data_IF_023372654190
#
_entry.id   IF_023372654190
#
_cell.length_a   1.000
_cell.length_b   1.000
_cell.length_c   1.000
_cell.angle_alpha   90.00
_cell.angle_beta   90.00
_cell.angle_gamma   90.00
#
_symmetry.space_group_name_H-M   'P 1'
#
loop_
_entity.id
_entity.type
_entity.pdbx_description
1 polymer ?
#
# COMPACT_ATOMS: atom_id res chain seq x y z
N UNK A 1 -17.40 -16.07 8.02
CA UNK A 1 -16.72 -17.65 7.10
C UNK A 1 -16.78 -18.02 8.53
N UNK A 2 -17.80 -19.43 8.41
CA UNK A 2 -18.20 -20.86 9.17
C UNK A 2 -17.98 -21.76 8.83
N UNK A 3 -17.51 -23.03 9.84
CA UNK A 3 -17.27 -24.14 9.30
C UNK A 3 -18.28 -25.25 8.91
N UNK A 4 -19.31 -24.54 9.89
CA UNK A 4 -20.53 -24.99 10.38
C UNK A 4 -21.23 -25.23 9.05
N UNK A 5 -21.88 -24.17 8.71
CA UNK A 5 -22.17 -23.53 7.38
C UNK A 5 -21.83 -23.81 5.73
N UNK A 6 -20.66 -24.83 6.38
CA UNK A 6 -19.59 -25.01 5.03
C UNK A 6 -19.51 -23.82 4.01
N UNK A 7 -19.38 -22.36 4.33
CA UNK A 7 -19.00 -21.16 3.97
C UNK A 7 -17.71 -20.82 4.39
N UNK A 8 -16.81 -21.54 4.44
CA UNK A 8 -15.21 -21.38 4.88
C UNK A 8 -14.34 -21.63 3.78
N UNK A 9 -12.93 -21.09 3.75
CA UNK A 9 -11.73 -21.27 2.86
C UNK A 9 -10.83 -21.67 3.94
N UNK A 10 -10.15 -22.68 3.15
CA UNK A 10 -8.74 -22.80 4.12
C UNK A 10 -7.61 -22.20 3.93
N UNK A 11 -6.35 -21.70 4.51
CA UNK A 11 -5.38 -20.59 3.83
C UNK A 11 -4.66 -21.07 3.06
N UNK A 12 -4.81 -22.32 2.36
CA UNK A 12 -3.94 -22.66 1.57
C UNK A 12 -4.92 -22.45 0.35
N UNK A 13 -6.47 -22.91 0.10
CA UNK A 13 -6.85 -21.95 -0.85
C UNK A 13 -6.66 -20.78 -1.01
N UNK A 14 -6.66 -19.69 0.04
CA UNK A 14 -7.12 -18.20 0.14
C UNK A 14 -5.44 -18.10 -0.42
N UNK A 15 -4.64 -18.56 0.26
CA UNK A 15 -3.22 -18.44 -0.51
C UNK A 15 -2.57 -18.20 -1.98
N UNK A 16 -3.44 -19.66 -2.48
CA UNK A 16 -3.28 -19.86 -4.24
C UNK A 16 -4.02 -18.99 -4.70
N UNK A 17 -5.22 -18.42 -4.19
CA UNK A 17 -6.14 -17.54 -4.88
C UNK A 17 -5.76 -16.10 -4.89
N UNK A 18 -5.27 -15.56 -3.81
CA UNK A 18 -5.32 -14.24 -3.83
C UNK A 18 -3.31 -14.21 -3.45
N UNK A 19 -2.80 -14.82 -3.41
CA UNK A 19 -1.15 -14.52 -2.54
C UNK A 19 -1.11 -14.38 -1.40
N UNK A 20 0.03 -14.87 -0.59
CA UNK A 20 0.27 -14.28 0.60
C UNK A 20 0.36 -12.75 1.35
N UNK A 21 0.75 -11.87 0.21
CA UNK A 21 0.59 -10.43 0.55
C UNK A 21 -0.46 -9.75 0.75
N UNK A 22 -1.23 -10.08 -0.64
CA UNK A 22 -2.87 -9.72 -0.46
C UNK A 22 -3.61 -10.06 0.60
N UNK A 23 -3.82 -11.54 1.01
CA UNK A 23 -4.01 -11.82 2.11
C UNK A 23 -3.72 -11.52 3.93
N UNK A 24 -2.56 -10.53 3.59
CA UNK A 24 -1.51 -10.59 4.76
C UNK A 24 -2.41 -8.57 5.15
N UNK A 25 -2.49 -8.11 3.90
CA UNK A 25 -3.30 -6.84 3.91
C UNK A 25 -4.77 -7.20 4.26
N UNK A 26 -5.40 -8.04 3.48
CA UNK A 26 -6.81 -7.92 3.84
C UNK A 26 -7.50 -8.01 5.11
N UNK A 27 -5.98 -9.31 5.44
CA UNK A 27 -6.56 -9.66 7.23
C UNK A 27 -6.81 -8.09 8.18
N UNK A 28 -5.27 -7.45 7.70
CA UNK A 28 -4.80 -6.62 8.53
C UNK A 28 -5.90 -5.62 8.53
N UNK A 29 -6.69 -5.07 7.66
CA UNK A 29 -7.55 -4.53 6.87
C UNK A 29 -8.78 -4.60 8.06
N UNK A 30 -9.13 -5.92 7.78
CA UNK A 30 -9.90 -6.44 8.94
C UNK A 30 -10.21 -5.83 10.27
N UNK A 31 -9.11 -5.84 10.67
CA UNK A 31 -8.98 -5.13 12.06
C UNK A 31 -8.34 -5.22 12.99
N UNK A 32 -8.08 -5.40 14.00
CA UNK A 32 -7.33 -5.59 15.51
C UNK A 32 -8.33 -6.12 16.81
N UNK A 33 -9.87 -5.84 16.71
CA UNK A 33 -10.35 -6.20 17.59
C UNK A 33 -10.54 -7.48 18.11
N UNK A 34 -11.55 -7.16 19.45
CA UNK A 34 -11.36 -9.04 19.97
C UNK A 34 -12.35 -9.76 18.92
N UNK A 35 -13.29 -9.25 18.31
CA UNK A 35 -13.71 -10.18 16.94
C UNK A 35 -13.31 -10.13 16.03
N UNK A 36 -12.96 -11.85 15.74
CA UNK A 36 -12.49 -12.10 14.34
C UNK A 36 -12.58 -11.09 13.28
N UNK A 37 -11.33 -11.48 12.47
CA UNK A 37 -10.96 -11.05 11.49
C UNK A 37 -11.68 -11.78 10.33
N UNK A 38 -12.62 -10.59 9.39
CA UNK A 38 -13.62 -11.17 8.80
C UNK A 38 -13.11 -11.05 6.89
N UNK A 39 -12.50 -12.41 6.54
CA UNK A 39 -12.12 -12.59 5.79
C UNK A 39 -13.56 -11.77 4.13
N UNK A 40 -13.03 -10.66 3.42
CA UNK A 40 -13.87 -10.61 2.40
C UNK A 40 -12.94 -10.69 1.29
N UNK A 41 -13.59 -10.95 -0.13
CA UNK A 41 -13.13 -11.37 -1.09
C UNK A 41 -12.62 -9.98 -2.22
N UNK A 42 -13.64 -8.99 -1.79
CA UNK A 42 -13.55 -7.90 -2.22
C UNK A 42 -12.09 -7.20 -1.69
N UNK A 43 -11.95 -7.09 -0.44
CA UNK A 43 -10.89 -6.63 0.06
C UNK A 43 -9.42 -7.41 -0.33
N UNK A 44 -9.46 -8.38 -0.89
CA UNK A 44 -8.50 -8.99 -0.95
C UNK A 44 -7.90 -8.74 -2.72
N UNK A 45 -9.22 -8.80 -3.22
CA UNK A 45 -8.93 -8.31 -4.63
C UNK A 45 -8.21 -6.81 -4.97
N UNK A 46 -8.76 -5.86 -3.70
CA UNK A 46 -8.81 -4.76 -3.84
C UNK A 46 -6.87 -4.48 -3.21
N UNK A 47 -6.89 -5.43 -2.15
CA UNK A 47 -5.02 -5.71 -2.16
C UNK A 47 -4.12 -5.83 -3.32
N UNK A 48 -4.48 -6.63 -3.85
CA UNK A 48 -4.65 -7.11 -4.79
C UNK A 48 -3.55 -6.24 -5.99
N UNK A 49 -4.64 -5.56 -6.56
CA UNK A 49 -4.98 -4.26 -7.41
C UNK A 49 -3.60 -3.54 -6.70
N UNK A 50 -3.78 -2.68 -5.59
CA UNK A 50 -2.84 -1.92 -4.80
C UNK A 50 -1.53 -2.07 -5.20
N UNK A 51 -1.48 -3.52 -4.20
CA UNK A 51 0.02 -3.73 -4.99
C UNK A 51 0.61 -4.28 -5.96
N UNK A 52 -0.10 -4.49 -7.21
CA UNK A 52 0.22 -4.05 -8.10
C UNK A 52 0.52 -3.26 -8.82
N UNK A 53 -0.63 -1.98 -8.64
CA UNK A 53 0.17 -0.68 -8.60
C UNK A 53 1.61 -0.06 -8.25
N UNK A 54 1.59 -0.60 -6.72
CA UNK A 54 2.87 -0.51 -6.06
C UNK A 54 4.33 -0.72 -6.96
N UNK A 55 3.95 -2.09 -7.24
CA UNK A 55 4.88 -2.73 -7.90
C UNK A 55 5.25 -1.77 -9.50
N UNK A 56 4.21 -1.68 -10.37
CA UNK A 56 4.86 -0.83 -11.61
C UNK A 56 4.79 0.33 -11.59
N UNK A 57 4.54 1.41 -10.33
CA UNK A 57 4.84 2.20 -9.95
C UNK A 57 6.47 2.67 -9.44
N UNK A 58 6.90 1.19 -8.99
CA UNK A 58 8.38 1.48 -8.08
C UNK A 58 9.12 0.72 -9.19
N UNK A 59 9.29 -0.32 -10.39
CA UNK A 59 10.09 -0.54 -11.12
C UNK A 59 9.77 0.71 -12.57
N UNK A 60 8.94 1.57 -12.86
CA UNK A 60 8.83 2.73 -13.89
C UNK A 60 9.79 3.64 -12.39
N UNK A 61 9.66 3.90 -11.31
CA UNK A 61 10.41 4.56 -11.41
C UNK A 61 12.08 4.19 -10.98
N UNK A 62 12.30 2.97 -10.95
CA UNK A 62 13.83 2.35 -10.85
C UNK A 62 14.16 1.80 -12.04
N UNK A 63 13.01 2.22 -13.36
CA UNK A 63 14.00 2.00 -14.85
C UNK A 63 13.70 0.33 -14.50
N UNK A 64 13.37 -0.09 -13.40
CA UNK A 64 13.59 -1.81 -13.81
C UNK A 64 12.71 -2.67 -15.21
N UNK A 65 12.04 -1.82 -15.52
CA UNK A 65 11.52 -2.46 -16.83
C UNK A 65 12.35 -2.94 -18.09
N UNK A 66 12.62 -3.80 -18.71
CA UNK A 66 13.78 -4.20 -19.01
C UNK A 66 13.66 -3.27 -20.58
N UNK A 67 14.56 -3.36 -21.33
CA UNK A 67 15.31 -2.94 -22.52
C UNK A 67 14.45 -2.88 -23.74
N UNK A 68 12.99 -2.52 -23.40
CA UNK A 68 12.40 -2.45 -24.78
C UNK A 68 11.29 -1.13 -24.45
N UNK A 69 11.59 -0.52 -23.11
CA UNK A 69 10.56 0.67 -23.03
C UNK A 69 11.99 1.80 -23.06
N UNK A 70 12.68 2.02 -24.29
CA UNK A 70 13.47 3.46 -24.77
C UNK A 70 12.74 4.72 -23.98
N UNK A 71 11.58 4.85 -22.90
CA UNK A 71 11.16 5.82 -22.31
C UNK A 71 11.85 5.69 -20.80
N UNK A 72 12.95 6.99 -21.28
CA UNK A 72 13.78 7.38 -20.30
C UNK A 72 12.73 7.28 -18.84
N UNK A 73 13.78 6.53 -17.60
CA UNK A 73 13.32 6.71 -16.12
C UNK A 73 12.72 7.95 -16.06
N UNK A 74 11.85 8.23 -15.69
CA UNK A 74 11.01 9.25 -14.79
C UNK A 74 12.57 10.09 -14.00
N UNK A 75 12.77 11.36 -14.81
CA UNK A 75 13.96 11.97 -14.96
C UNK A 75 13.14 12.65 -13.15
N UNK A 76 14.49 11.99 -12.08
CA UNK A 76 13.94 12.09 -10.29
C UNK A 76 14.42 14.17 -10.72
N UNK A 77 13.14 14.98 -10.09
CA UNK A 77 13.03 16.01 -9.91
C UNK A 77 14.64 16.24 -9.35
N UNK A 78 15.12 17.17 -10.13
CA UNK A 78 16.38 17.84 -9.85
C UNK A 78 16.57 19.46 -9.26
N UNK A 79 16.50 20.05 -8.34
CA UNK A 79 16.73 21.83 -7.92
C UNK A 79 15.99 21.47 -6.17
N UNK A 80 16.10 22.90 -5.46
CA UNK A 80 15.64 23.02 -4.62
C UNK A 80 14.58 22.19 -4.41
N UNK A 81 14.31 21.71 -2.78
CA UNK A 81 13.53 21.80 -2.01
C UNK A 81 12.19 22.44 -1.94
N UNK A 82 10.79 22.20 -1.79
CA UNK A 82 9.95 23.22 -2.50
C UNK A 82 9.04 23.47 -1.11
N UNK A 83 8.47 24.16 -0.37
CA UNK A 83 7.13 24.14 0.11
C UNK A 83 6.53 22.77 0.41
N UNK A 84 6.46 22.25 -0.50
CA UNK A 84 5.68 20.82 -1.05
C UNK A 84 6.35 19.68 -0.55
N UNK A 85 7.46 19.65 -0.91
CA UNK A 85 8.68 18.41 -0.39
C UNK A 85 8.74 18.78 1.00
N UNK A 86 9.04 19.34 1.83
CA UNK A 86 8.87 19.55 3.55
C UNK A 86 7.84 19.03 3.65
N UNK A 87 7.04 19.14 3.66
CA UNK A 87 5.70 18.87 4.21
C UNK A 87 5.53 17.52 3.45
N UNK A 88 5.76 17.03 2.57
CA UNK A 88 5.90 15.66 2.08
C UNK A 88 6.93 14.84 3.19
N UNK A 89 8.36 15.19 3.02
CA UNK A 89 9.25 14.28 4.14
C UNK A 89 9.01 14.61 5.54
N UNK A 90 8.42 14.92 6.17
CA UNK A 90 7.85 15.46 7.33
C UNK A 90 6.39 14.43 7.41
N UNK A 91 5.62 14.28 6.39
CA UNK A 91 4.69 13.12 6.36
C UNK A 91 5.04 11.94 6.44
N UNK A 92 6.35 11.56 5.35
CA UNK A 92 7.05 10.34 5.45
C UNK A 92 7.34 9.90 6.54
N UNK A 93 7.98 10.99 7.59
CA UNK A 93 8.87 10.55 8.60
C UNK A 93 7.89 10.21 9.71
N UNK A 94 6.34 11.11 9.93
CA UNK A 94 5.01 11.05 10.92
C UNK A 94 4.64 9.64 10.27
N UNK A 95 4.31 9.08 9.26
CA UNK A 95 3.96 7.78 8.90
C UNK A 95 5.23 6.49 9.28
N UNK A 96 6.12 6.66 9.19
CA UNK A 96 7.25 5.68 9.78
C UNK A 96 7.10 5.78 11.01
N UNK A 97 7.07 6.53 11.96
CA UNK A 97 7.11 6.82 13.40
C UNK A 97 5.47 6.10 13.99
N UNK A 98 5.00 6.82 13.68
CA UNK A 98 3.35 6.24 13.33
C UNK A 98 2.75 4.71 13.32
N UNK A 99 3.56 4.10 12.22
CA UNK A 99 3.58 2.75 12.34
C UNK A 99 4.56 1.95 12.75
N UNK A 100 5.58 2.40 12.82
CA UNK A 100 6.24 1.77 13.77
C UNK A 100 5.98 1.62 15.54
N UNK A 101 5.30 2.70 15.80
CA UNK A 101 4.87 2.66 17.22
C UNK A 101 3.16 1.87 17.12
N UNK A 102 2.83 1.51 16.10
CA UNK A 102 1.90 0.50 15.73
C UNK A 102 1.94 -0.95 15.79
N UNK A 103 3.09 -1.00 15.72
CA UNK A 103 4.03 -2.47 15.51
C UNK A 103 4.08 -2.77 17.10
N UNK A 104 4.36 -1.86 17.76
CA UNK A 104 5.25 -2.18 19.08
C UNK A 104 4.06 -2.88 19.67
N UNK A 105 3.10 -2.54 19.40
CA UNK A 105 1.47 -2.53 20.12
C UNK A 105 0.68 -3.55 18.78
N UNK A 106 1.28 -3.98 18.41
CA UNK A 106 0.12 -5.05 17.10
C UNK A 106 -0.98 -4.58 16.93
N UNK A 107 -1.01 -3.27 16.52
CA UNK A 107 -2.18 -2.87 16.15
C UNK A 107 -1.94 -2.90 14.59
N UNK A 108 -2.31 -4.22 13.78
CA UNK A 108 -1.74 -3.74 12.65
C UNK A 108 -2.52 -3.37 11.25
N UNK A 109 -3.61 -3.38 11.62
CA UNK A 109 -4.94 -2.29 10.95
C UNK A 109 -4.10 -0.83 11.10
N UNK A 110 -3.83 -0.20 12.46
CA UNK A 110 -3.49 1.07 12.68
C UNK A 110 -1.87 0.97 11.45
N UNK A 111 -1.27 0.25 11.89
CA UNK A 111 0.12 0.15 11.24
C UNK A 111 0.06 0.47 9.76
N UNK A 112 -1.28 -0.34 9.05
CA UNK A 112 -1.47 -0.30 7.72
C UNK A 112 -2.22 0.81 7.25
N UNK A 113 -2.87 1.13 8.21
CA UNK A 113 -3.54 2.55 7.79
C UNK A 113 -2.46 3.67 7.75
N UNK A 114 -1.03 4.11 8.67
CA UNK A 114 0.04 4.79 8.40
C UNK A 114 0.56 4.52 7.46
N UNK A 115 1.33 3.63 7.44
CA UNK A 115 2.66 3.25 6.29
C UNK A 115 1.88 2.76 4.65
N UNK A 116 0.67 2.26 4.15
CA UNK A 116 -0.08 2.56 3.34
C UNK A 116 -1.00 3.83 2.73
N UNK A 117 -2.01 3.72 3.60
CA UNK A 117 -3.62 4.61 3.53
C UNK A 117 -2.98 6.06 2.99
N UNK A 118 -2.55 6.75 4.11
CA UNK A 118 -2.46 8.07 5.17
C UNK A 118 -1.06 8.34 3.78
N UNK A 119 0.24 7.36 4.02
CA UNK A 119 1.59 7.80 2.75
C UNK A 119 1.12 8.12 1.02
N UNK A 120 0.45 7.15 0.98
CA UNK A 120 -0.12 6.93 -0.45
C UNK A 120 -0.70 8.23 -0.78
N UNK A 121 -2.13 8.98 0.08
CA UNK A 121 -2.85 9.79 0.24
C UNK A 121 -1.64 11.43 0.37
N UNK A 122 -0.87 11.27 1.08
CA UNK A 122 0.30 11.77 1.23
C UNK A 122 1.09 12.40 0.09
N UNK A 123 1.76 11.54 -0.61
CA UNK A 123 2.38 11.16 -2.08
C UNK A 123 1.35 11.64 -3.22
N UNK A 124 -0.09 10.99 -3.17
CA UNK A 124 -0.68 12.14 -4.47
C UNK A 124 -0.89 13.80 -4.22
N UNK A 125 -1.09 13.97 -2.94
CA UNK A 125 -1.64 15.21 -2.87
C UNK A 125 0.40 16.19 -3.13
N UNK A 126 1.55 15.37 -2.72
CA UNK A 126 2.65 16.28 -2.95
C UNK A 126 2.44 16.04 -4.70
N UNK A 127 2.80 14.76 -5.36
CA UNK A 127 2.62 15.06 -6.60
C UNK A 127 1.26 16.09 -7.43
N UNK A 128 0.79 16.06 -6.67
CA UNK A 128 -0.23 17.19 -7.33
C UNK A 128 0.03 18.84 -7.47
N UNK A 129 0.67 19.23 -6.07
CA UNK A 129 1.13 20.40 -5.44
C UNK A 129 2.47 20.91 -6.19
N UNK A 130 3.05 19.79 -6.71
CA UNK A 130 4.45 19.69 -7.78
C UNK A 130 4.39 19.82 -9.08
N UNK A 131 2.83 20.05 -9.85
CA UNK A 131 2.48 19.61 -10.81
C UNK A 131 2.24 18.34 -11.50
N UNK A 132 2.16 17.18 -10.79
CA UNK A 132 2.68 15.95 -11.23
C UNK A 132 1.35 15.82 -12.47
N UNK A 133 2.18 14.51 -13.18
CA UNK A 133 1.60 14.14 -14.49
C UNK A 133 0.47 13.52 -14.35
N UNK A 134 -0.88 14.70 -14.48
CA UNK A 134 -1.85 13.73 -14.48
C UNK A 134 -1.95 12.49 -15.04
N UNK A 135 -2.66 11.37 -14.46
CA UNK A 135 -2.79 10.26 -14.96
C UNK A 135 -4.15 10.38 -15.99
N UNK A 136 -3.90 9.99 -17.72
CA UNK A 136 -4.67 10.49 -18.03
C UNK A 136 -5.61 9.12 -18.20
#
# INVERSE_FOLDING_TARGET
>A
MSKSTGNFKTLNQAIKEYGADAMRIALADAGDALDDANFEHGTANSAILRLTRELEWISAVLGLEGESSAASAPATRTGEFSFADRVFDNEINAAVASAGHSYDKLLFREALKAAVYDLHAARDAWRVACGGVGEA
#
